data_IF_448220619328
#
_entry.id   IF_448220619328
#
_cell.length_a   1.000
_cell.length_b   1.000
_cell.length_c   1.000
_cell.angle_alpha   90.00
_cell.angle_beta   90.00
_cell.angle_gamma   90.00
#
_symmetry.space_group_name_H-M   'P 1'
#
loop_
_entity.id
_entity.type
_entity.pdbx_description
1 polymer ?
#
# COMPACT_ATOMS: atom_id res chain seq x y z
N UNK A 1 25.39 -31.43 14.93
CA UNK A 1 24.43 -31.88 15.62
C UNK A 1 23.27 -31.12 15.28
N UNK A 2 22.48 -31.92 14.52
CA UNK A 2 21.20 -31.04 14.06
C UNK A 2 21.13 -30.39 15.15
N UNK A 3 20.34 -29.47 15.01
CA UNK A 3 19.70 -27.99 16.02
C UNK A 3 18.44 -28.61 16.32
N UNK A 4 17.90 -29.14 17.86
CA UNK A 4 17.14 -29.19 17.65
C UNK A 4 14.86 -28.29 17.28
N UNK A 5 15.77 -27.26 17.69
CA UNK A 5 14.83 -25.91 17.67
C UNK A 5 14.16 -26.19 15.78
N UNK A 6 14.62 -26.94 14.93
CA UNK A 6 14.15 -26.83 13.82
C UNK A 6 13.11 -28.36 13.51
N UNK A 7 12.98 -29.06 14.73
CA UNK A 7 12.18 -29.94 14.60
C UNK A 7 10.48 -29.50 14.74
N UNK A 8 10.76 -28.41 15.60
CA UNK A 8 9.55 -28.01 15.94
C UNK A 8 9.00 -26.57 14.89
N UNK A 9 9.98 -25.99 14.43
CA UNK A 9 9.82 -25.02 14.10
C UNK A 9 9.37 -25.46 12.44
N UNK A 10 9.57 -26.73 11.23
CA UNK A 10 9.24 -27.53 10.72
C UNK A 10 8.10 -27.78 10.60
N UNK A 11 7.57 -28.19 12.08
CA UNK A 11 6.35 -28.47 12.23
C UNK A 11 5.08 -27.37 12.31
N UNK A 12 5.75 -26.23 12.48
CA UNK A 12 5.04 -25.02 12.50
C UNK A 12 3.98 -24.76 13.82
N UNK A 13 4.41 -25.44 15.00
CA UNK A 13 3.93 -25.34 16.40
C UNK A 13 4.53 -24.34 17.46
N UNK A 14 4.01 -24.37 18.15
CA UNK A 14 4.75 -23.90 19.89
C UNK A 14 5.55 -24.70 20.72
N UNK A 15 6.39 -23.85 21.67
CA UNK A 15 6.40 -24.79 22.48
C UNK A 15 5.87 -25.75 23.63
N UNK A 16 4.77 -24.79 23.75
CA UNK A 16 3.81 -25.34 24.14
C UNK A 16 2.78 -26.61 23.87
N UNK A 17 2.44 -26.56 22.80
CA UNK A 17 1.47 -27.14 22.12
C UNK A 17 2.29 -28.15 21.54
N UNK A 18 4.27 -28.62 21.37
CA UNK A 18 4.85 -29.55 21.06
C UNK A 18 4.92 -30.30 22.30
N UNK A 19 5.42 -30.10 23.73
CA UNK A 19 5.25 -30.32 24.95
C UNK A 19 3.99 -31.31 25.37
N UNK A 20 2.71 -31.07 25.36
CA UNK A 20 1.66 -31.24 25.27
C UNK A 20 1.41 -32.33 23.88
N UNK A 21 1.66 -32.40 22.98
CA UNK A 21 1.52 -33.50 21.98
C UNK A 21 2.13 -34.75 22.21
N UNK A 22 3.70 -34.47 22.81
CA UNK A 22 4.77 -35.32 22.93
C UNK A 22 4.80 -35.81 24.40
N UNK A 23 3.39 -35.55 25.26
CA UNK A 23 3.12 -35.54 26.68
C UNK A 23 4.51 -35.06 27.52
N UNK A 24 5.03 -33.98 27.44
CA UNK A 24 6.54 -34.25 28.29
C UNK A 24 5.90 -32.51 28.55
N UNK A 25 6.59 -32.12 29.63
CA UNK A 25 7.20 -30.58 30.02
C UNK A 25 7.86 -29.67 29.32
N UNK A 26 6.99 -28.24 29.49
CA UNK A 26 7.54 -27.47 28.49
C UNK A 26 9.45 -27.47 28.68
N UNK A 27 9.91 -27.24 29.75
CA UNK A 27 10.61 -27.40 30.32
C UNK A 27 11.51 -28.15 30.26
N UNK A 28 11.40 -29.87 29.71
CA UNK A 28 11.72 -30.71 28.81
C UNK A 28 12.24 -30.76 27.67
N UNK A 29 11.15 -30.13 26.77
CA UNK A 29 11.49 -29.47 25.50
C UNK A 29 12.21 -28.68 25.15
N UNK A 30 12.37 -27.43 26.05
CA UNK A 30 13.18 -26.44 26.12
C UNK A 30 14.83 -26.76 26.48
N UNK A 31 14.97 -27.74 27.52
CA UNK A 31 16.13 -28.49 27.78
C UNK A 31 16.89 -29.22 26.66
N UNK A 32 16.17 -29.56 25.59
CA UNK A 32 15.94 -30.40 24.65
C UNK A 32 16.65 -29.54 23.32
N UNK A 33 15.78 -28.41 23.45
CA UNK A 33 16.30 -27.50 22.13
C UNK A 33 17.39 -26.69 22.77
N UNK A 34 17.63 -26.57 23.32
CA UNK A 34 19.29 -25.95 24.06
C UNK A 34 20.31 -26.92 24.36
N UNK A 35 19.76 -28.35 24.07
CA UNK A 35 21.07 -29.53 24.12
C UNK A 35 21.23 -29.63 25.74
N UNK A 36 20.65 -29.32 26.21
CA UNK A 36 21.27 -29.50 28.18
C UNK A 36 20.36 -30.30 28.53
N UNK A 37 19.32 -31.22 27.79
CA UNK A 37 18.97 -32.15 28.52
C UNK A 37 18.00 -33.67 27.10
N UNK A 38 18.22 -34.51 26.61
CA UNK A 38 17.88 -35.60 25.97
C UNK A 38 16.74 -35.40 26.45
N UNK A 39 15.89 -35.83 25.17
CA UNK A 39 14.04 -36.53 25.37
C UNK A 39 13.61 -37.96 25.84
N UNK A 40 12.61 -37.89 26.76
CA UNK A 40 12.26 -39.69 27.02
C UNK A 40 12.26 -39.80 25.57
N UNK A 41 13.14 -41.39 24.53
CA UNK A 41 13.04 -42.15 23.85
C UNK A 41 11.88 -41.92 23.24
N UNK A 42 10.47 -42.14 23.60
CA UNK A 42 9.36 -42.34 23.18
C UNK A 42 9.05 -40.61 22.25
N UNK A 43 8.80 -39.85 23.07
CA UNK A 43 8.77 -38.74 22.76
C UNK A 43 9.84 -38.18 21.72
N UNK A 44 10.92 -38.50 21.60
CA UNK A 44 12.24 -37.52 20.00
C UNK A 44 11.26 -38.83 19.24
N UNK A 45 11.51 -40.29 19.78
CA UNK A 45 10.55 -41.09 17.94
C UNK A 45 9.50 -40.29 17.84
N UNK A 46 8.74 -40.01 18.28
CA UNK A 46 6.97 -39.46 17.88
C UNK A 46 7.59 -38.11 17.14
N UNK A 47 8.42 -37.12 17.81
CA UNK A 47 8.81 -35.85 16.84
C UNK A 47 9.57 -36.10 15.98
N UNK A 48 10.39 -37.03 15.93
CA UNK A 48 10.95 -37.45 14.23
C UNK A 48 9.74 -38.17 13.16
N UNK A 49 9.05 -38.91 13.66
CA UNK A 49 7.68 -39.51 12.90
C UNK A 49 7.00 -38.41 12.44
N UNK A 50 6.52 -37.27 13.77
CA UNK A 50 5.67 -36.30 12.81
C UNK A 50 6.43 -35.08 11.79
N UNK A 51 8.13 -34.79 11.76
CA UNK A 51 8.51 -34.15 11.44
C UNK A 51 9.19 -34.68 9.64
N UNK A 52 9.52 -36.32 10.12
CA UNK A 52 9.70 -36.62 8.53
C UNK A 52 8.14 -36.99 7.81
N UNK A 53 7.06 -36.54 8.57
CA UNK A 53 5.65 -36.73 7.53
C UNK A 53 5.34 -35.43 7.28
N UNK A 54 6.01 -34.15 8.05
CA UNK A 54 5.71 -32.89 7.18
C UNK A 54 6.19 -32.73 6.31
N UNK A 55 7.67 -32.78 6.48
CA UNK A 55 8.64 -32.89 5.33
C UNK A 55 8.07 -33.96 4.04
N UNK A 56 8.06 -34.70 4.24
CA UNK A 56 7.28 -35.63 2.93
C UNK A 56 6.43 -35.10 2.04
N UNK A 57 5.51 -34.64 2.76
CA UNK A 57 4.21 -33.72 2.32
C UNK A 57 4.84 -32.61 1.88
N UNK A 58 5.40 -31.89 2.51
CA UNK A 58 5.79 -30.62 1.83
C UNK A 58 5.50 -30.35 0.34
N UNK A 59 5.95 -31.28 -0.61
CA UNK A 59 6.11 -31.19 -1.75
C UNK A 59 4.36 -30.97 -2.28
N UNK A 60 3.79 -31.93 -1.64
CA UNK A 60 2.30 -31.70 -1.84
C UNK A 60 1.50 -30.82 -1.30
N UNK A 61 1.80 -29.92 -0.63
CA UNK A 61 1.27 -28.91 -0.13
C UNK A 61 0.48 -27.40 -1.10
N UNK A 62 0.94 -27.74 -1.75
CA UNK A 62 -0.20 -26.64 -2.87
C UNK A 62 -1.28 -27.15 -3.64
N UNK A 63 -1.40 -28.58 -3.27
CA UNK A 63 -2.45 -29.36 -3.48
C UNK A 63 -3.76 -29.13 -2.74
N UNK A 64 -3.51 -28.88 -1.55
CA UNK A 64 -4.23 -28.84 -0.23
C UNK A 64 -5.78 -28.51 -0.68
N UNK A 65 -6.70 -28.53 -0.79
CA UNK A 65 -8.15 -27.65 -1.30
C UNK A 65 -8.36 -26.88 -0.88
N UNK A 66 -7.93 -26.21 0.49
CA UNK A 66 -7.89 -24.34 1.22
C UNK A 66 -6.52 -23.65 0.07
N UNK A 67 -5.58 -24.47 -0.10
CA UNK A 67 -4.74 -23.30 -1.03
C UNK A 67 -5.33 -23.34 -2.49
N UNK A 68 -5.83 -24.56 -2.77
CA UNK A 68 -5.85 -24.53 -4.57
C UNK A 68 -7.60 -23.54 -4.93
N UNK A 69 -8.06 -22.94 -3.91
CA UNK A 69 -9.07 -21.81 -3.95
C UNK A 69 -8.56 -20.53 -3.86
N UNK A 70 -7.36 -20.37 -3.48
CA UNK A 70 -6.52 -19.45 -3.68
C UNK A 70 -6.11 -18.20 -4.98
N UNK A 71 -5.85 -18.99 -6.19
CA UNK A 71 -6.35 -18.58 -7.47
C UNK A 71 -7.35 -17.36 -7.57
N UNK A 72 -8.63 -18.31 -7.83
CA UNK A 72 -9.85 -17.50 -8.26
C UNK A 72 -9.44 -16.47 -6.84
N UNK A 73 -9.47 -16.47 -5.79
CA UNK A 73 -9.66 -15.29 -5.11
C UNK A 73 -8.93 -14.34 -5.00
N UNK A 74 -7.30 -14.76 -5.70
CA UNK A 74 -6.48 -13.95 -5.86
C UNK A 74 -6.72 -13.14 -7.22
N UNK A 75 -7.66 -13.63 -8.19
CA UNK A 75 -8.08 -13.03 -9.64
C UNK A 75 -8.83 -11.86 -9.26
N UNK A 76 -10.03 -12.04 -8.34
CA UNK A 76 -11.52 -11.37 -7.68
C UNK A 76 -10.48 -10.41 -7.05
N UNK A 77 -9.53 -10.50 -6.05
CA UNK A 77 -8.94 -8.99 -5.74
C UNK A 77 -7.98 -8.32 -6.45
N UNK A 78 -7.47 -8.70 -7.30
CA UNK A 78 -6.70 -7.65 -8.59
C UNK A 78 -7.70 -7.31 -9.65
N UNK A 79 -9.18 -7.36 -9.38
CA UNK A 79 -10.40 -7.30 -10.45
C UNK A 79 -10.40 -5.99 -9.63
N UNK A 80 -10.61 -6.54 -8.06
CA UNK A 80 -11.16 -4.81 -7.04
C UNK A 80 -10.18 -4.23 -7.06
N UNK A 81 -8.65 -4.25 -6.82
CA UNK A 81 -8.19 -3.28 -6.39
C UNK A 81 -7.84 -2.16 -7.88
N UNK A 82 -7.43 -3.11 -9.38
CA UNK A 82 -7.92 -2.47 -10.48
C UNK A 82 -8.96 -1.36 -10.71
N UNK A 83 -10.37 -1.79 -10.30
CA UNK A 83 -11.18 -0.89 -10.63
C UNK A 83 -11.26 0.66 -9.04
N UNK A 84 -10.79 0.24 -8.27
CA UNK A 84 -10.52 1.14 -7.03
C UNK A 84 -9.67 2.20 -7.76
N UNK A 85 -8.33 1.75 -7.95
CA UNK A 85 -7.06 2.03 -8.55
C UNK A 85 -7.82 3.14 -9.69
N UNK A 86 -8.46 2.66 -10.82
CA UNK A 86 -8.95 4.04 -12.24
C UNK A 86 -9.80 4.42 -11.65
N UNK A 87 -10.77 4.54 -10.60
CA UNK A 87 -11.81 5.07 -10.09
C UNK A 87 -10.59 6.31 -9.37
N UNK A 88 -9.88 6.29 -8.59
CA UNK A 88 -8.96 7.27 -8.08
C UNK A 88 -7.89 8.09 -9.16
N UNK A 89 -7.57 7.58 -10.29
CA UNK A 89 -6.52 8.04 -11.31
C UNK A 89 -7.64 9.14 -11.86
N UNK A 90 -8.68 8.71 -12.13
CA UNK A 90 -10.00 9.80 -12.59
C UNK A 90 -10.33 10.79 -11.68
N UNK A 91 -10.83 10.43 -10.31
CA UNK A 91 -10.93 11.98 -9.36
C UNK A 91 -9.47 12.26 -9.67
N UNK A 92 -8.37 12.23 -9.50
CA UNK A 92 -7.61 13.13 -9.86
C UNK A 92 -7.01 13.47 -10.48
N UNK A 93 -7.36 12.84 -11.85
CA UNK A 93 -7.32 14.05 -12.98
C UNK A 93 -8.03 15.46 -13.40
N UNK A 94 -9.75 14.51 -12.95
CA UNK A 94 -10.59 16.09 -12.25
C UNK A 94 -10.13 17.44 -11.84
N UNK A 95 -9.82 16.79 -10.66
CA UNK A 95 -9.17 17.26 -9.63
C UNK A 95 -7.88 18.30 -10.26
N UNK A 96 -6.94 18.00 -11.07
CA UNK A 96 -5.99 18.70 -11.98
C UNK A 96 -6.70 19.77 -12.65
N UNK A 97 -7.71 18.73 -13.80
CA UNK A 97 -8.08 19.91 -14.62
C UNK A 97 -8.60 21.19 -14.16
N UNK A 98 -9.64 20.62 -12.95
CA UNK A 98 -10.20 21.87 -12.08
C UNK A 98 -9.00 22.80 -11.51
N UNK A 99 -7.84 22.58 -11.22
CA UNK A 99 -7.21 23.56 -10.43
C UNK A 99 -6.69 24.12 -11.59
N UNK A 100 -5.70 23.54 -12.79
CA UNK A 100 -5.68 24.12 -13.48
C UNK A 100 -6.38 25.13 -14.66
N UNK A 101 -7.33 24.77 -14.34
CA UNK A 101 -8.30 25.46 -14.87
C UNK A 101 -8.60 26.84 -13.99
N UNK A 102 -8.94 26.92 -12.91
CA UNK A 102 -8.87 27.98 -11.84
C UNK A 102 -7.88 28.93 -11.30
N UNK A 103 -6.34 28.10 -12.02
CA UNK A 103 -5.10 28.57 -11.78
C UNK A 103 -5.20 29.77 -12.98
N UNK A 104 -5.49 29.21 -14.18
CA UNK A 104 -5.22 30.15 -15.38
C UNK A 104 -6.42 31.51 -15.34
N UNK A 105 -7.83 30.92 -14.70
CA UNK A 105 -8.55 32.04 -14.54
C UNK A 105 -8.25 33.02 -13.49
N UNK A 106 -7.26 32.80 -12.36
CA UNK A 106 -6.83 33.86 -11.48
C UNK A 106 -5.35 34.30 -12.45
N UNK A 107 -4.92 33.82 -13.07
CA UNK A 107 -3.60 34.37 -13.99
C UNK A 107 -4.40 35.43 -14.43
N UNK A 108 -5.65 34.88 -15.50
CA UNK A 108 -5.81 36.16 -16.54
C UNK A 108 -6.58 37.42 -15.72
N UNK A 109 -6.92 37.04 -14.48
CA UNK A 109 -7.45 38.15 -13.64
C UNK A 109 -6.54 38.64 -13.07
N UNK A 110 -5.67 38.31 -12.68
CA UNK A 110 -4.21 39.31 -12.20
C UNK A 110 -3.91 40.29 -13.68
N UNK A 111 -3.41 39.57 -14.85
CA UNK A 111 -3.23 40.59 -15.50
C UNK A 111 -4.09 41.80 -15.67
N UNK A 112 -5.31 41.51 -15.96
CA UNK A 112 -5.94 42.39 -16.31
C UNK A 112 -6.02 43.58 -15.17
N UNK A 113 -6.12 42.47 -13.63
CA UNK A 113 -5.69 44.03 -12.42
C UNK A 113 -4.36 45.12 -12.98
N UNK A 114 -3.66 44.30 -13.14
CA UNK A 114 -2.26 45.40 -13.38
C UNK A 114 -2.34 45.80 -14.69
N UNK A 115 -3.07 45.72 -15.93
CA UNK A 115 -3.40 46.37 -16.91
C UNK A 115 -4.48 47.64 -16.61
N UNK A 116 -5.17 47.45 -15.91
CA UNK A 116 -6.15 48.90 -15.29
C UNK A 116 -5.37 49.73 -14.68
N UNK A 117 -4.21 49.04 -13.80
CA UNK A 117 -3.57 50.28 -12.56
C UNK A 117 -2.71 50.67 -13.70
N UNK A 118 -1.99 50.15 -15.04
CA UNK A 118 -1.28 50.87 -15.53
C UNK A 118 -1.66 51.83 -16.72
N UNK A 119 -2.98 52.10 -16.28
CA UNK A 119 -3.94 52.95 -17.65
C UNK A 119 -3.96 54.22 -16.88
N UNK A 120 -3.34 55.72 -17.78
CA UNK A 120 -3.35 57.05 -17.17
C UNK A 120 -5.02 57.17 -16.87
N UNK A 121 -4.89 58.34 -15.49
CA UNK A 121 -5.81 58.53 -14.65
C UNK A 121 -7.26 59.56 -15.74
N UNK A 122 -7.28 59.47 -16.81
CA UNK A 122 -7.77 60.47 -17.99
C UNK A 122 -8.98 59.45 -18.78
N UNK A 123 -9.60 58.74 -18.33
CA UNK A 123 -10.77 57.83 -18.45
C UNK A 123 -11.66 57.14 -17.68
N UNK A 124 -12.76 56.85 -18.10
CA UNK A 124 -14.09 56.60 -16.60
C UNK A 124 -12.60 54.96 -16.93
N UNK A 125 -11.93 55.04 -15.98
CA UNK A 125 -11.36 54.05 -15.50
C UNK A 125 -11.97 53.02 -14.31
N UNK A 126 -12.28 51.57 -13.81
CA UNK A 126 -12.79 51.19 -13.08
C UNK A 126 -12.36 51.80 -11.77
N UNK A 127 -13.36 51.91 -10.87
CA UNK A 127 -12.82 52.09 -9.44
C UNK A 127 -11.02 51.53 -8.75
N UNK A 128 -10.61 52.24 -7.80
CA UNK A 128 -9.24 51.19 -7.67
C UNK A 128 -9.93 50.56 -6.76
N UNK A 129 -10.63 50.94 -5.97
CA UNK A 129 -11.02 49.70 -5.17
C UNK A 129 -11.40 48.33 -5.70
N UNK A 130 -12.09 48.93 -6.55
CA UNK A 130 -12.43 47.23 -7.82
C UNK A 130 -11.09 46.28 -7.79
N UNK A 131 -10.47 47.65 -8.65
CA UNK A 131 -9.29 46.91 -9.34
C UNK A 131 -8.13 46.11 -7.93
N UNK A 132 -7.96 46.24 -6.60
CA UNK A 132 -7.40 45.78 -5.68
C UNK A 132 -8.11 44.56 -5.24
N UNK A 133 -9.55 44.98 -5.06
CA UNK A 133 -10.57 43.72 -4.73
C UNK A 133 -10.17 42.22 -6.05
N UNK A 134 -9.73 42.64 -6.97
CA UNK A 134 -9.55 41.54 -8.80
C UNK A 134 -8.38 41.07 -7.92
N UNK A 135 -7.22 42.05 -7.84
CA UNK A 135 -5.53 41.60 -7.83
C UNK A 135 -5.64 40.60 -6.56
N UNK A 136 -6.59 41.25 -5.12
CA UNK A 136 -6.26 39.89 -4.19
C UNK A 136 -6.49 38.45 -5.05
N UNK A 137 -7.92 38.78 -5.20
CA UNK A 137 -8.85 37.37 -5.28
C UNK A 137 -8.23 36.72 -6.11
N UNK A 138 -7.11 37.12 -6.98
CA UNK A 138 -6.49 36.62 -8.40
C UNK A 138 -5.07 35.89 -7.50
N UNK A 139 -4.67 36.58 -6.11
CA UNK A 139 -3.40 36.46 -6.12
C UNK A 139 -3.64 34.78 -4.74
N UNK A 140 -5.24 35.02 -4.08
CA UNK A 140 -5.51 33.65 -3.39
C UNK A 140 -5.72 32.60 -4.15
N UNK A 141 -6.27 32.98 -5.43
CA UNK A 141 -6.60 31.91 -6.55
C UNK A 141 -5.45 31.04 -6.72
N UNK A 142 -4.11 32.01 -7.15
CA UNK A 142 -3.20 31.22 -8.15
C UNK A 142 -2.21 30.74 -6.68
N UNK A 143 -2.65 30.76 -5.16
CA UNK A 143 -2.26 30.54 -4.02
C UNK A 143 -2.52 28.76 -3.72
N UNK A 144 -3.81 28.98 -3.92
CA UNK A 144 -4.62 27.80 -3.61
C UNK A 144 -4.67 26.94 -4.74
N UNK A 145 -4.56 27.21 -5.78
CA UNK A 145 -4.24 25.85 -7.00
C UNK A 145 -2.63 26.50 -7.58
N UNK A 146 -2.23 27.17 -7.27
CA UNK A 146 -0.83 26.93 -7.75
C UNK A 146 0.08 25.92 -8.41
N UNK A 147 0.90 26.18 -9.22
CA UNK A 147 2.02 24.95 -9.49
C UNK A 147 2.03 24.20 -8.66
N UNK A 148 2.72 24.32 -7.12
CA UNK A 148 2.44 23.38 -6.16
C UNK A 148 1.55 22.76 -5.84
N UNK A 149 0.27 22.84 -5.68
CA UNK A 149 -0.55 21.68 -5.51
C UNK A 149 -0.77 20.91 -7.11
N UNK A 150 -1.22 21.52 -8.31
CA UNK A 150 -0.95 20.86 -9.29
C UNK A 150 0.16 19.78 -9.59
N UNK A 151 1.56 19.97 -8.97
CA UNK A 151 2.19 19.26 -8.70
C UNK A 151 1.84 17.59 -7.82
N UNK A 152 1.53 17.92 -6.90
CA UNK A 152 1.45 17.00 -5.62
C UNK A 152 0.20 16.60 -6.26
N UNK A 153 -0.86 17.00 -6.76
CA UNK A 153 -1.98 16.13 -7.34
C UNK A 153 -1.26 14.98 -8.35
N UNK A 154 -0.10 15.82 -9.33
CA UNK A 154 0.39 14.43 -10.73
C UNK A 154 1.36 13.36 -9.86
N UNK A 155 2.29 13.44 -8.73
CA UNK A 155 2.98 12.74 -8.46
C UNK A 155 1.83 11.80 -7.66
N UNK A 156 0.72 12.15 -7.18
CA UNK A 156 0.16 11.42 -6.85
C UNK A 156 -0.65 10.00 -8.00
N UNK A 157 -0.87 10.50 -9.05
CA UNK A 157 -1.28 10.15 -10.20
C UNK A 157 -0.79 8.94 -10.44
N UNK A 158 0.88 9.41 -10.90
CA UNK A 158 1.81 8.92 -11.24
C UNK A 158 2.17 7.57 -10.29
N UNK A 159 1.73 7.85 -8.87
CA UNK A 159 1.75 6.72 -8.12
C UNK A 159 0.75 5.47 -8.60
N UNK A 160 -0.47 6.30 -8.90
CA UNK A 160 -1.77 4.87 -8.81
C UNK A 160 -1.05 4.33 -10.28
N UNK A 161 -0.71 5.34 -11.41
CA UNK A 161 -0.66 4.42 -12.44
C UNK A 161 0.75 3.11 -12.17
N UNK A 162 1.86 3.86 -11.21
CA UNK A 162 2.56 2.64 -11.24
C UNK A 162 2.19 1.93 -10.62
N UNK A 163 0.82 1.47 -10.09
CA UNK A 163 0.20 0.42 -8.99
C UNK A 163 -0.22 -0.14 -10.12
N UNK A 164 -0.81 0.65 -10.46
CA UNK A 164 -1.91 -0.12 -11.77
C UNK A 164 -0.98 -1.35 -12.93
N UNK A 165 0.55 -0.41 -13.15
CA UNK A 165 1.17 -1.42 -13.91
C UNK A 165 1.36 -2.70 -12.88
N UNK A 166 1.44 -2.72 -11.54
CA UNK A 166 2.07 -3.69 -10.81
C UNK A 166 0.92 -4.52 -11.02
N UNK A 167 -0.21 -4.16 -10.32
CA UNK A 167 -1.38 -4.79 -10.78
C UNK A 167 -1.25 -6.05 -11.70
N UNK A 168 -1.68 -4.85 -12.62
CA UNK A 168 -2.10 -6.06 -14.06
C UNK A 168 -0.76 -6.78 -14.33
N UNK A 169 0.23 -6.67 -13.82
CA UNK A 169 1.58 -7.91 -14.05
C UNK A 169 1.35 -9.11 -13.14
N UNK A 170 1.30 -8.48 -11.91
CA UNK A 170 0.20 -10.02 -11.24
C UNK A 170 -0.78 -10.57 -11.25
N UNK A 171 -1.84 -9.69 -12.47
CA UNK A 171 -2.70 -10.55 -12.29
C UNK A 171 -2.74 -11.51 -13.86
N UNK A 172 -1.12 -11.73 -14.45
CA UNK A 172 -0.87 -11.99 -15.52
C UNK A 172 -0.07 -13.42 -15.23
N UNK A 173 0.35 -13.51 -14.07
CA UNK A 173 1.36 -14.68 -13.46
C UNK A 173 0.39 -15.86 -13.13
#
# INVERSE_FOLDING_TARGET
MIKSHLFREALGLTQEETAMLLKITISQLAMFEIGQRDLPVNAKLQLIKMHNHVIAKQQEKMQHPIVRNDAAKIKEIIAKELLDNQYAQLVLERKIKEAKHKYNKSISALQLAEYLDSLPAEGEIPDKGLTEIIHDKAIRGIEKYGLPVQMKYSIKLQALQNHQKELEKSGKA
#
